data_IF_503573131628
#
_entry.id   IF_503573131628
#
_cell.length_a   1.000
_cell.length_b   1.000
_cell.length_c   1.000
_cell.angle_alpha   90.00
_cell.angle_beta   90.00
_cell.angle_gamma   90.00
#
_symmetry.space_group_name_H-M   'P 1'
#
loop_
_entity.id
_entity.type
_entity.pdbx_description
1 polymer ?
#
# COMPACT_ATOMS: atom_id res chain seq x y z
N UNK A 1 -4.84 12.17 19.15
CA UNK A 1 -3.92 11.79 17.81
C UNK A 1 -5.25 11.77 16.65
N UNK A 2 -4.97 11.54 15.60
CA UNK A 2 -5.81 11.72 14.47
C UNK A 2 -5.75 10.48 13.84
N UNK A 3 -7.23 9.82 13.94
CA UNK A 3 -7.33 8.41 13.38
C UNK A 3 -7.12 7.91 11.69
N UNK A 4 -6.48 7.57 11.08
CA UNK A 4 -6.53 6.99 9.73
C UNK A 4 -7.94 6.95 9.18
N UNK A 5 -8.43 7.60 7.88
CA UNK A 5 -9.54 7.61 7.67
C UNK A 5 -9.40 5.92 6.66
N UNK A 6 -10.80 5.32 7.03
CA UNK A 6 -10.98 4.34 6.65
C UNK A 6 -11.59 4.25 4.62
N UNK A 7 -10.81 3.32 4.50
CA UNK A 7 -11.65 3.17 2.91
C UNK A 7 -12.99 2.47 2.89
N UNK A 8 -13.87 2.58 2.08
CA UNK A 8 -14.74 1.82 2.12
C UNK A 8 -14.67 0.93 1.05
N UNK A 9 -14.72 -0.72 1.56
CA UNK A 9 -13.99 -1.13 0.79
C UNK A 9 -14.57 -1.41 -0.41
N UNK A 10 -16.21 -1.39 -0.77
CA UNK A 10 -17.18 -1.16 -1.81
C UNK A 10 -16.61 -0.32 -2.82
N UNK A 11 -16.55 0.98 -2.37
CA UNK A 11 -16.02 2.01 -3.44
C UNK A 11 -14.40 1.65 -3.66
N UNK A 12 -13.59 1.26 -2.97
CA UNK A 12 -12.36 0.88 -3.32
C UNK A 12 -12.10 -0.22 -4.70
N UNK A 13 -13.30 -1.24 -4.26
CA UNK A 13 -12.82 -2.52 -5.21
C UNK A 13 -13.66 -1.82 -6.58
N UNK A 14 -14.27 -0.90 -6.57
CA UNK A 14 -15.72 -0.34 -7.92
C UNK A 14 -14.35 0.56 -8.48
N UNK A 15 -13.30 0.81 -7.93
CA UNK A 15 -12.25 2.02 -8.01
C UNK A 15 -11.03 1.20 -8.60
N UNK A 16 -10.67 -0.20 -8.12
CA UNK A 16 -9.96 -0.94 -8.15
C UNK A 16 -10.15 -1.43 -9.89
N UNK A 17 -11.82 -1.91 -10.23
CA UNK A 17 -12.18 -2.46 -11.38
C UNK A 17 -11.67 -1.55 -12.64
N UNK A 18 -12.50 -0.02 -11.97
CA UNK A 18 -12.18 1.06 -12.82
C UNK A 18 -11.13 1.78 -13.12
N UNK A 19 -10.32 1.40 -12.60
CA UNK A 19 -9.05 2.42 -12.42
C UNK A 19 -8.04 2.21 -14.01
N UNK A 20 -8.50 1.32 -14.68
CA UNK A 20 -7.77 0.25 -15.81
C UNK A 20 -5.81 -0.14 -15.32
N UNK A 21 -5.99 -1.16 -14.44
CA UNK A 21 -4.52 -1.22 -13.67
C UNK A 21 -4.03 -2.37 -15.23
N UNK A 22 -2.45 -2.11 -15.30
CA UNK A 22 -2.45 -3.17 -15.79
C UNK A 22 -2.27 -4.69 -15.64
N UNK A 23 -1.99 -5.87 -16.18
CA UNK A 23 -2.03 -6.89 -14.88
C UNK A 23 -0.89 -7.14 -14.00
N UNK A 24 0.61 -6.36 -14.37
CA UNK A 24 1.26 -6.42 -13.24
C UNK A 24 0.69 -5.47 -11.77
N UNK A 25 0.15 -4.75 -12.20
CA UNK A 25 -0.41 -3.76 -11.34
C UNK A 25 -1.60 -4.29 -10.44
N UNK A 26 -2.06 -4.98 -11.08
CA UNK A 26 -3.34 -5.78 -10.31
C UNK A 26 -3.47 -6.86 -9.59
N UNK A 27 -1.88 -7.44 -10.09
CA UNK A 27 -1.46 -8.73 -9.04
C UNK A 27 -0.84 -8.32 -8.12
N UNK A 28 0.11 -7.13 -8.08
CA UNK A 28 0.45 -6.87 -6.59
C UNK A 28 -0.63 -6.44 -6.09
N UNK A 29 -1.73 -5.37 -6.54
CA UNK A 29 -2.77 -5.41 -5.30
C UNK A 29 -3.74 -6.53 -5.04
N UNK A 30 -3.68 -7.22 -5.75
CA UNK A 30 -4.30 -8.55 -5.21
C UNK A 30 -3.38 -9.28 -4.46
N UNK A 31 -2.39 -9.36 -4.45
CA UNK A 31 -1.02 -10.52 -3.57
C UNK A 31 -1.07 -9.17 -2.35
N UNK A 32 -0.77 -8.22 -2.21
CA UNK A 32 -0.65 -7.69 -0.90
C UNK A 32 -1.95 -7.93 -0.23
N UNK A 33 -2.82 -7.24 -0.57
CA UNK A 33 -4.29 -8.09 0.01
C UNK A 33 -4.59 -9.26 0.82
N UNK A 34 -3.68 -10.02 -0.19
CA UNK A 34 -3.89 -11.75 0.37
C UNK A 34 -2.44 -11.73 1.59
N UNK A 35 -1.61 -10.98 1.42
CA UNK A 35 -0.16 -11.44 2.40
C UNK A 35 -0.63 -10.25 3.45
N UNK A 36 -0.73 -9.22 3.41
CA UNK A 36 -0.88 -8.12 4.76
C UNK A 36 0.39 -7.51 4.77
N UNK A 37 1.77 -8.47 4.58
CA UNK A 37 2.89 -7.55 5.05
C UNK A 37 3.70 -7.88 3.71
N UNK A 38 4.43 -7.03 3.32
CA UNK A 38 5.14 -7.11 2.09
C UNK A 38 6.51 -6.01 2.27
N UNK A 39 7.71 -6.28 1.63
CA UNK A 39 8.50 -5.12 0.86
C UNK A 39 8.98 -5.52 -0.39
N UNK A 40 9.53 -4.70 -0.85
CA UNK A 40 10.22 -4.93 -2.21
C UNK A 40 10.74 -6.35 -2.66
N UNK A 41 11.48 -7.06 -2.39
CA UNK A 41 12.04 -8.19 -2.60
C UNK A 41 11.00 -8.97 -2.40
N UNK A 42 10.11 -9.11 -1.29
CA UNK A 42 8.83 -10.16 -1.00
C UNK A 42 8.05 -10.17 -2.01
N UNK A 43 8.13 -8.63 -2.87
CA UNK A 43 6.91 -8.96 -4.25
C UNK A 43 7.82 -9.09 -5.27
N UNK A 44 8.79 -9.14 -5.16
CA UNK A 44 9.38 -9.29 -6.74
C UNK A 44 9.65 -10.86 -6.83
N UNK A 45 10.27 -11.80 -6.07
CA UNK A 45 10.11 -12.68 -5.80
C UNK A 45 8.79 -13.83 -5.59
N UNK A 46 7.67 -13.17 -5.29
CA UNK A 46 6.38 -13.65 -5.14
C UNK A 46 5.52 -14.01 -6.65
N UNK A 47 5.97 -12.95 -6.95
CA UNK A 47 5.09 -12.38 -8.11
C UNK A 47 6.43 -12.79 -9.77
N UNK A 48 7.63 -12.61 -9.41
CA UNK A 48 8.58 -13.59 -10.12
C UNK A 48 8.68 -11.87 -11.47
N UNK A 49 8.56 -10.57 -10.52
CA UNK A 49 8.93 -9.27 -10.93
C UNK A 49 10.42 -9.27 -11.76
N UNK A 50 10.58 -8.46 -12.68
CA UNK A 50 11.43 -7.91 -13.25
C UNK A 50 12.28 -6.80 -11.70
N UNK A 51 13.64 -6.75 -11.99
CA UNK A 51 13.81 -5.66 -11.35
C UNK A 51 13.59 -4.20 -11.41
N UNK A 52 13.47 -3.75 -12.40
CA UNK A 52 13.24 -2.97 -13.14
C UNK A 52 12.13 -2.63 -13.74
N UNK A 53 11.15 -1.92 -13.59
CA UNK A 53 10.97 -0.34 -12.69
C UNK A 53 10.73 -1.54 -11.10
N UNK A 54 11.17 -1.12 -10.07
CA UNK A 54 11.16 -1.91 -8.59
C UNK A 54 9.51 -2.13 -8.60
N UNK A 55 9.07 -2.91 -7.82
CA UNK A 55 7.47 -3.12 -7.34
C UNK A 55 7.00 -2.58 -6.69
N UNK A 56 7.46 -1.94 -5.72
CA UNK A 56 6.74 -0.64 -5.30
C UNK A 56 6.59 0.23 -5.91
N UNK A 57 7.42 0.57 -6.73
CA UNK A 57 7.12 1.49 -7.80
C UNK A 57 6.25 1.38 -8.64
N UNK A 58 5.49 0.51 -8.77
CA UNK A 58 4.38 -0.25 -9.81
C UNK A 58 3.41 0.07 -8.92
N UNK A 59 3.33 -0.31 -7.43
CA UNK A 59 2.28 -0.01 -6.47
C UNK A 59 2.14 1.37 -6.53
N UNK A 60 2.69 2.48 -6.33
CA UNK A 60 2.51 3.64 -6.55
C UNK A 60 1.87 3.70 -7.80
N UNK A 61 2.45 3.72 -8.77
CA UNK A 61 1.36 3.72 -10.42
C UNK A 61 0.33 3.14 -9.82
N UNK A 62 0.02 1.87 -9.39
CA UNK A 62 -1.31 1.42 -9.25
C UNK A 62 -2.46 2.39 -8.58
N UNK A 63 -1.59 2.68 -7.76
CA UNK A 63 -2.63 3.38 -6.46
C UNK A 63 -2.72 4.94 -7.19
N UNK A 64 -2.20 5.45 -7.64
CA UNK A 64 -2.36 6.85 -8.37
C UNK A 64 -3.49 6.28 -9.48
N UNK A 65 -3.70 5.35 -9.82
CA UNK A 65 -4.58 5.41 -10.80
C UNK A 65 -5.88 5.18 -10.05
N UNK A 66 -5.99 4.21 -8.97
CA UNK A 66 -6.92 4.01 -8.01
C UNK A 66 -7.24 5.38 -7.77
N UNK A 67 -6.16 5.88 -6.59
CA UNK A 67 -6.41 7.18 -6.17
C UNK A 67 -7.61 8.21 -7.42
N UNK A 68 -7.72 7.81 -8.45
CA UNK A 68 -7.95 9.18 -9.57
C UNK A 68 -9.78 8.66 -10.04
N UNK A 69 -9.91 7.50 -9.04
CA UNK A 69 -11.33 7.13 -9.01
C UNK A 69 -11.77 7.16 -7.63
N UNK A 70 -11.21 7.63 -6.78
CA UNK A 70 -11.86 8.18 -5.77
C UNK A 70 -11.06 9.66 -4.80
N UNK A 71 -11.26 10.58 -5.66
CA UNK A 71 -10.12 11.82 -4.92
C UNK A 71 -10.19 12.14 -3.64
N UNK A 72 -11.37 12.02 -3.11
CA UNK A 72 -11.70 12.33 -1.69
C UNK A 72 -11.32 11.95 -0.82
N UNK A 73 -11.40 10.22 -1.12
CA UNK A 73 -10.76 9.54 0.25
C UNK A 73 -9.32 9.38 -0.12
N UNK A 74 -9.15 9.60 -1.04
CA UNK A 74 -6.90 9.64 -1.54
C UNK A 74 -6.71 11.08 -0.81
N UNK A 75 -7.36 11.93 -0.34
CA UNK A 75 -6.90 13.39 -0.36
C UNK A 75 -6.54 13.03 1.29
N UNK A 76 -8.09 12.62 1.88
CA UNK A 76 -8.22 12.36 3.13
C UNK A 76 -6.93 11.54 3.58
N UNK A 77 -6.45 9.97 2.85
CA UNK A 77 -5.38 9.48 3.40
C UNK A 77 -3.95 9.97 3.48
N UNK A 78 -4.12 10.77 2.56
CA UNK A 78 -2.72 11.06 1.61
C UNK A 78 -2.29 12.58 3.13
N UNK A 79 -3.22 13.52 3.10
CA UNK A 79 -2.79 14.54 4.16
C UNK A 79 -2.71 13.55 5.73
N UNK A 80 -3.48 12.45 5.71
CA UNK A 80 -3.37 11.86 7.31
C UNK A 80 -2.07 10.97 7.57
N UNK A 81 -1.65 10.34 6.08
CA UNK A 81 -0.15 9.89 6.11
C UNK A 81 1.07 10.98 6.24
N UNK A 82 0.44 11.98 5.72
CA UNK A 82 2.10 13.29 5.79
C UNK A 82 1.74 13.70 7.05
N UNK A 83 0.52 13.61 7.64
CA UNK A 83 0.97 14.36 9.39
C UNK A 83 1.34 13.29 10.18
N UNK A 84 2.05 11.93 9.90
CA UNK A 84 1.97 10.99 11.23
C UNK A 84 3.37 11.27 11.23
N UNK A 85 4.78 11.19 11.00
CA UNK A 85 5.54 11.28 11.44
C UNK A 85 7.26 11.74 10.45
N UNK A 86 7.82 12.58 11.29
CA UNK A 86 8.58 13.48 9.89
C UNK A 86 9.74 12.33 9.38
N UNK A 87 9.41 11.08 9.73
CA UNK A 87 10.35 10.66 8.83
C UNK A 87 9.13 9.43 8.07
N UNK A 88 8.34 9.45 7.93
CA UNK A 88 6.91 9.08 6.84
C UNK A 88 6.91 8.94 5.75
N UNK A 89 7.24 7.84 4.78
CA UNK A 89 7.40 8.16 3.66
C UNK A 89 6.01 8.48 2.91
N UNK A 90 5.86 9.81 2.07
CA UNK A 90 4.47 10.05 1.59
C UNK A 90 4.80 9.82 0.44
N UNK A 91 4.10 8.77 -0.29
CA UNK A 91 3.87 8.37 -1.52
C UNK A 91 2.42 8.32 -1.85
N UNK A 92 1.78 7.94 -2.94
CA UNK A 92 0.48 7.37 -3.38
C UNK A 92 0.06 5.95 -2.71
N UNK A 93 0.77 5.25 -2.53
CA UNK A 93 0.86 3.63 -2.07
C UNK A 93 0.42 4.06 -0.95
N UNK A 94 0.44 4.68 -0.36
CA UNK A 94 -0.22 5.12 1.15
C UNK A 94 -1.80 5.17 0.97
N UNK A 95 -2.60 5.29 -0.16
CA UNK A 95 -3.63 4.80 -0.31
C UNK A 95 -3.81 3.38 -0.07
N UNK A 96 -2.97 2.14 0.03
CA UNK A 96 -3.33 1.24 0.94
C UNK A 96 -2.57 0.35 1.37
N UNK A 97 -1.59 1.04 2.09
CA UNK A 97 -0.73 0.64 2.93
C UNK A 97 -0.04 1.59 4.01
N UNK A 98 0.99 1.34 5.09
CA UNK A 98 1.49 2.28 5.89
C UNK A 98 2.77 1.85 6.19
N UNK A 99 3.87 2.72 6.75
CA UNK A 99 4.87 1.53 7.34
C UNK A 99 4.95 0.74 8.46
N UNK A 100 5.27 -0.73 8.37
CA UNK A 100 4.60 -1.49 9.69
C UNK A 100 5.32 -1.11 10.76
N UNK A 101 4.89 -1.81 11.48
CA UNK A 101 5.33 -1.67 13.30
C UNK A 101 5.84 -3.40 13.17
N UNK A 102 7.11 -3.22 14.31
CA UNK A 102 6.62 -4.56 14.49
C UNK A 102 6.07 -5.13 16.06
N UNK A 103 5.89 -6.47 16.51
CA UNK A 103 5.44 -7.33 17.18
C UNK A 103 5.00 -6.05 18.56
N UNK A 104 5.79 -5.13 19.02
CA UNK A 104 5.59 -4.42 20.05
C UNK A 104 5.02 -2.99 20.30
N UNK A 105 4.39 -2.80 18.66
CA UNK A 105 3.91 -1.56 18.43
C UNK A 105 4.40 -0.60 17.95
N UNK A 106 6.18 -0.44 17.96
CA UNK A 106 7.52 0.24 17.14
C UNK A 106 7.21 0.36 16.25
N UNK A 107 7.51 1.25 15.61
CA UNK A 107 7.76 1.73 14.16
C UNK A 107 9.08 1.18 13.37
N UNK A 108 8.87 0.36 12.62
CA UNK A 108 10.16 -0.63 12.07
C UNK A 108 10.92 0.59 11.35
N UNK A 109 12.45 0.55 11.52
CA UNK A 109 13.53 1.71 10.96
C UNK A 109 13.18 1.41 9.83
N UNK A 110 13.61 2.54 8.86
CA UNK A 110 13.85 2.36 7.39
C UNK A 110 15.62 2.25 7.38
N UNK A 111 16.12 1.37 6.62
CA UNK A 111 17.52 1.18 6.73
C UNK A 111 17.86 2.49 5.63
N UNK A 112 17.37 2.91 4.69
CA UNK A 112 17.94 3.99 3.76
C UNK A 112 17.42 5.48 3.88
N UNK A 113 16.34 5.19 4.00
CA UNK A 113 15.27 6.35 3.90
C UNK A 113 14.57 6.37 2.71
N UNK A 114 14.71 5.31 2.02
CA UNK A 114 14.07 5.04 0.55
C UNK A 114 12.84 4.25 0.84
N UNK A 115 11.89 4.10 -0.36
CA UNK A 115 10.83 3.46 0.32
C UNK A 115 11.31 1.44 -0.32
N UNK A 116 11.95 1.59 -0.98
CA UNK A 116 12.49 0.53 -1.27
C UNK A 116 12.95 -0.65 -0.43
N UNK A 117 13.02 0.47 0.99
CA UNK A 117 13.78 -0.10 2.26
C UNK A 117 12.71 -0.53 3.40
N UNK A 118 11.59 -0.27 2.96
CA UNK A 118 10.52 -0.22 4.19
C UNK A 118 9.82 -1.32 3.85
N UNK A 119 9.32 -1.90 5.19
CA UNK A 119 8.33 -2.88 5.51
C UNK A 119 6.95 -2.38 5.24
N UNK A 120 6.20 -2.73 4.74
CA UNK A 120 4.66 -2.13 4.79
C UNK A 120 3.58 -3.14 5.14
N UNK A 121 2.64 -2.30 5.52
CA UNK A 121 1.26 -3.22 6.16
C UNK A 121 0.23 -2.48 5.25
N UNK A 122 -0.64 -3.50 5.02
CA UNK A 122 -2.39 -3.10 4.23
C UNK A 122 -2.98 -3.31 5.12
N UNK A 123 -3.50 -1.56 4.84
CA UNK A 123 -4.68 -0.75 5.64
C UNK A 123 -5.73 -2.51 6.00
N UNK A 124 -5.96 -2.51 7.05
CA UNK A 124 -7.21 -3.03 7.66
C UNK A 124 -8.15 -4.03 7.24
N UNK A 125 -8.59 -2.84 6.57
CA UNK A 125 -10.30 -2.89 5.59
C UNK A 125 -9.72 -3.29 4.64
N UNK A 126 -8.65 -3.49 3.63
CA UNK A 126 -8.17 -4.12 2.47
C UNK A 126 -7.94 -5.34 2.64
N UNK A 127 -7.72 -5.83 3.78
CA UNK A 127 -6.90 -7.01 3.90
C UNK A 127 -7.73 -8.27 3.81
N UNK A 128 -7.40 -9.17 3.04
CA UNK A 128 -8.68 -10.32 2.71
C UNK A 128 -8.18 -11.32 2.66
N UNK A 129 -6.73 -11.76 3.01
CA UNK A 129 -6.03 -13.09 3.54
C UNK A 129 -6.77 -13.79 4.21
N UNK A 130 -6.68 -15.43 3.94
CA UNK A 130 -7.44 -16.44 4.60
C UNK A 130 -6.28 -16.79 5.69
N UNK A 131 -5.50 -16.00 6.44
CA UNK A 131 -4.59 -16.47 7.57
C UNK A 131 -5.31 -16.43 8.71
N UNK A 132 -6.81 -16.40 8.90
CA UNK A 132 -7.39 -16.18 10.40
C UNK A 132 -8.52 -17.20 10.79
N UNK A 133 -7.94 -18.64 9.98
CA UNK A 133 -8.56 -19.43 10.41
C UNK A 133 -7.78 -20.63 11.02
#
# INVERSE_FOLDING_TARGET
MIKRPRLNIKTFELALNNAGLDPYELEIIEHIRYIGIFDELSLRKSLALPAKPPALYRLNKACQKIAAQLPQQAQLLMEWAAGQSPDQISWTGNLVCSIGFNADGERLEPESGTVLYHTFVIHKELFNGLGDD
#
